data_IF_360960694173
#
_entry.id   IF_360960694173
#
_cell.length_a   1.000
_cell.length_b   1.000
_cell.length_c   1.000
_cell.angle_alpha   90.00
_cell.angle_beta   90.00
_cell.angle_gamma   90.00
#
_symmetry.space_group_name_H-M   'P 1'
#
loop_
_entity.id
_entity.type
_entity.pdbx_description
1 polymer ?
#
# COMPACT_ATOMS: atom_id res chain seq x y z
N UNK A 1 -8.70 -12.11 24.67
CA UNK A 1 -8.85 -11.20 22.90
C UNK A 1 -10.30 -11.71 22.89
N UNK A 2 -11.09 -10.05 23.23
CA UNK A 2 -12.89 -10.71 22.63
C UNK A 2 -12.96 -10.58 21.19
N UNK A 3 -14.21 -11.40 20.61
CA UNK A 3 -14.67 -10.44 19.41
C UNK A 3 -15.02 -8.99 19.24
N UNK A 4 -15.32 -8.36 20.21
CA UNK A 4 -15.61 -6.44 20.12
C UNK A 4 -13.91 -6.28 19.95
N UNK A 5 -12.78 -6.49 20.57
CA UNK A 5 -11.78 -6.30 20.67
C UNK A 5 -11.51 -5.96 19.06
N UNK A 6 -11.19 -7.34 18.32
CA UNK A 6 -10.81 -7.88 17.34
C UNK A 6 -11.27 -6.92 16.30
N UNK A 7 -12.90 -6.62 16.60
CA UNK A 7 -13.85 -5.90 15.18
C UNK A 7 -13.00 -4.41 15.48
N UNK A 8 -13.01 -3.75 16.92
CA UNK A 8 -12.35 -2.43 17.09
C UNK A 8 -10.94 -2.07 16.75
N UNK A 9 -9.95 -3.19 16.23
CA UNK A 9 -8.75 -3.16 15.86
C UNK A 9 -9.11 -3.29 14.45
N UNK A 10 -9.67 -3.54 13.89
CA UNK A 10 -9.74 -3.86 12.52
C UNK A 10 -10.29 -2.72 11.63
N UNK A 11 -11.57 -2.14 12.52
CA UNK A 11 -11.88 -0.24 11.95
C UNK A 11 -10.83 0.53 12.21
N UNK A 12 -9.79 0.34 13.26
CA UNK A 12 -9.01 1.40 13.53
C UNK A 12 -7.74 1.26 12.58
N UNK A 13 -7.59 0.78 12.51
CA UNK A 13 -6.29 -0.01 11.18
C UNK A 13 -7.13 0.50 9.95
N UNK A 14 -8.17 -0.11 9.55
CA UNK A 14 -9.13 0.26 8.58
C UNK A 14 -8.82 2.14 8.00
N UNK A 15 -9.21 2.90 9.31
CA UNK A 15 -8.97 3.93 8.90
C UNK A 15 -8.10 4.85 9.06
N UNK A 16 -6.95 3.98 9.79
CA UNK A 16 -5.18 4.38 9.47
C UNK A 16 -4.75 4.18 8.33
N UNK A 17 -5.42 3.18 7.50
CA UNK A 17 -4.39 2.64 6.23
C UNK A 17 -5.41 3.89 5.04
N UNK A 18 -6.20 3.68 5.33
CA UNK A 18 -6.82 5.03 4.64
C UNK A 18 -6.38 6.32 4.71
N UNK A 19 -6.05 7.02 5.76
CA UNK A 19 -5.06 8.20 6.38
C UNK A 19 -3.89 8.16 5.42
N UNK A 20 -2.89 6.97 5.19
CA UNK A 20 -1.67 6.73 4.67
C UNK A 20 -1.94 6.68 3.69
N UNK A 21 -2.62 6.58 3.21
CA UNK A 21 -3.06 5.96 1.34
C UNK A 21 -3.52 7.65 1.01
N UNK A 22 -4.47 8.24 1.59
CA UNK A 22 -5.02 9.95 0.99
C UNK A 22 -4.03 10.95 1.42
N UNK A 23 -3.15 10.33 2.44
CA UNK A 23 -1.88 11.83 2.32
C UNK A 23 -0.32 11.28 1.83
N UNK A 24 -0.66 9.88 0.90
CA UNK A 24 0.52 9.46 -0.09
C UNK A 24 1.75 9.39 0.93
N UNK A 25 1.43 8.66 2.35
CA UNK A 25 2.94 8.64 3.38
C UNK A 25 3.41 7.08 3.19
N UNK A 26 4.20 6.59 1.85
CA UNK A 26 4.57 6.07 0.97
C UNK A 26 5.75 5.13 2.41
N UNK A 27 6.15 5.84 3.56
CA UNK A 27 6.91 5.05 4.15
C UNK A 27 6.26 4.62 5.50
N UNK A 28 4.93 5.15 5.32
CA UNK A 28 3.61 4.49 6.49
C UNK A 28 3.11 3.48 6.46
N UNK A 29 3.19 2.93 5.14
CA UNK A 29 2.30 2.02 3.70
C UNK A 29 2.54 0.84 4.69
N UNK A 30 3.97 0.72 4.78
CA UNK A 30 4.58 -0.84 5.50
C UNK A 30 3.93 -1.30 6.29
N UNK A 31 4.01 -0.41 7.37
CA UNK A 31 3.76 -0.14 8.83
C UNK A 31 1.98 -0.94 9.16
N UNK A 32 1.55 -0.14 8.22
CA UNK A 32 0.13 -0.37 8.08
C UNK A 32 -0.51 -1.63 7.61
N UNK A 33 0.26 -1.63 6.42
CA UNK A 33 -0.47 -3.19 5.86
C UNK A 33 0.16 -4.24 6.80
N UNK A 34 1.59 -4.51 7.47
CA UNK A 34 1.87 -4.98 8.05
C UNK A 34 1.39 -5.38 9.24
N UNK A 35 0.76 -4.50 10.45
CA UNK A 35 -0.05 -5.21 11.29
C UNK A 35 -1.96 -5.60 10.93
N UNK A 36 -2.48 -4.85 9.73
CA UNK A 36 -3.49 -5.35 9.31
C UNK A 36 -3.56 -6.69 8.70
N UNK A 37 -2.33 -7.60 8.31
CA UNK A 37 -1.73 -8.84 7.82
C UNK A 37 -1.95 -9.47 9.24
N UNK A 38 -1.04 -9.17 9.90
CA UNK A 38 -0.85 -9.85 11.43
C UNK A 38 -2.23 -10.21 12.11
N UNK A 39 -2.90 -9.09 12.16
CA UNK A 39 -4.38 -9.56 13.06
C UNK A 39 -5.21 -10.19 11.67
N UNK A 40 -5.10 -10.46 10.53
CA UNK A 40 -5.94 -11.33 9.89
C UNK A 40 -5.65 -12.55 10.12
N UNK A 41 -4.04 -12.63 10.07
CA UNK A 41 -3.39 -14.06 10.16
C UNK A 41 -3.63 -14.21 11.97
N UNK A 42 -4.37 -13.66 12.82
CA UNK A 42 -4.50 -14.14 14.24
C UNK A 42 -6.08 -14.34 14.29
N UNK A 43 -6.67 -13.68 13.46
CA UNK A 43 -8.04 -13.69 13.14
C UNK A 43 -8.53 -15.03 13.15
N UNK A 44 -8.08 -15.53 11.88
CA UNK A 44 -8.13 -16.54 11.00
C UNK A 44 -7.76 -18.29 12.41
N UNK A 45 -6.95 -17.76 12.98
CA UNK A 45 -6.46 -18.96 14.37
C UNK A 45 -7.81 -19.06 14.94
N UNK A 46 -8.75 -18.05 14.93
CA UNK A 46 -10.04 -17.64 16.21
C UNK A 46 -11.01 -17.94 15.74
N UNK A 47 -11.44 -18.73 14.59
CA UNK A 47 -12.94 -19.22 13.97
C UNK A 47 -13.57 -19.97 15.32
N UNK A 48 -14.94 -19.83 14.68
CA UNK A 48 -15.90 -19.00 13.78
C UNK A 48 -15.78 -17.49 14.29
N UNK A 49 -15.74 -16.85 13.26
CA UNK A 49 -15.70 -15.11 13.30
C UNK A 49 -17.37 -14.55 13.32
N UNK A 50 -17.35 -13.62 13.75
CA UNK A 50 -18.89 -12.90 13.49
C UNK A 50 -19.33 -12.50 12.57
N UNK A 51 -20.58 -11.98 12.19
CA UNK A 51 -20.61 -11.68 10.61
C UNK A 51 -20.32 -10.14 10.81
N UNK A 52 -19.99 -8.80 11.97
CA UNK A 52 -19.45 -8.13 12.00
C UNK A 52 -18.15 -7.90 11.32
N UNK A 53 -17.00 -9.12 12.24
CA UNK A 53 -15.63 -9.54 12.05
C UNK A 53 -15.19 -9.86 10.36
N UNK A 54 -15.93 -10.57 9.80
CA UNK A 54 -16.04 -10.64 8.32
C UNK A 54 -16.38 -9.65 7.84
N UNK A 55 -17.11 -8.68 8.15
CA UNK A 55 -17.95 -7.41 7.30
C UNK A 55 -17.06 -6.91 7.34
N UNK A 56 -16.25 -6.45 8.01
CA UNK A 56 -14.72 -5.68 8.41
C UNK A 56 -13.29 -6.27 7.72
N UNK A 57 -13.51 -7.32 7.83
CA UNK A 57 -11.93 -8.04 6.81
C UNK A 57 -12.31 -7.70 5.02
N UNK A 58 -14.09 -7.92 5.08
CA UNK A 58 -13.67 -7.93 3.79
C UNK A 58 -13.62 -6.22 2.91
N UNK A 59 -14.01 -4.43 4.06
CA UNK A 59 -13.63 -3.48 3.80
C UNK A 59 -12.42 -3.98 3.89
N UNK A 60 -11.42 -4.30 4.77
CA UNK A 60 -10.25 -4.32 4.71
C UNK A 60 -9.21 -4.65 3.46
N UNK A 61 -10.30 -5.77 2.81
CA UNK A 61 -9.57 -6.57 1.88
C UNK A 61 -9.76 -5.65 0.92
N UNK A 62 -10.93 -4.32 0.58
CA UNK A 62 -11.57 -3.52 -0.57
C UNK A 62 -10.24 -2.31 -0.53
N UNK A 63 -10.07 -2.15 0.31
CA UNK A 63 -8.80 -0.91 0.96
C UNK A 63 -7.71 -1.36 0.42
N UNK A 64 -6.76 -2.64 0.55
CA UNK A 64 -5.66 -3.24 -0.10
C UNK A 64 -5.50 -2.86 -1.18
N UNK A 65 -6.66 -3.47 -2.18
CA UNK A 65 -6.76 -3.43 -3.23
C UNK A 65 -6.64 -2.50 -3.66
N UNK A 66 -7.85 -1.26 -3.43
CA UNK A 66 -7.02 -0.10 -3.68
C UNK A 66 -5.33 0.77 -3.46
N UNK A 67 -4.62 0.77 -2.31
CA UNK A 67 -3.59 0.71 -2.08
C UNK A 67 -2.77 0.02 -3.26
N UNK A 68 -2.75 -0.94 -3.69
CA UNK A 68 -1.99 -1.62 -5.08
C UNK A 68 -2.50 -0.62 -6.04
N UNK A 69 -3.34 -0.33 -6.44
CA UNK A 69 -3.56 0.67 -7.54
C UNK A 69 -2.98 1.70 -7.44
N UNK A 70 -3.15 2.81 -6.06
CA UNK A 70 -2.27 3.80 -6.20
C UNK A 70 -0.96 3.71 -6.11
N UNK A 71 -0.19 2.36 -5.45
CA UNK A 71 1.30 2.38 -5.59
C UNK A 71 1.96 2.31 -7.27
N UNK A 72 0.79 1.35 -7.97
CA UNK A 72 0.99 1.37 -9.15
C UNK A 72 1.40 2.39 -10.19
N UNK A 73 0.23 3.36 -9.43
CA UNK A 73 0.29 4.80 -10.35
C UNK A 73 1.00 5.62 -9.79
N UNK A 74 1.36 5.90 -9.06
CA UNK A 74 2.75 6.15 -8.73
C UNK A 74 4.28 5.67 -8.95
N UNK A 75 4.55 4.61 -9.15
CA UNK A 75 5.60 4.88 -9.99
C UNK A 75 5.57 4.50 -10.90
N UNK A 76 4.57 4.64 -11.77
CA UNK A 76 4.60 4.87 -13.32
C UNK A 76 4.74 6.76 -13.20
N UNK A 77 3.64 7.65 -12.03
CA UNK A 77 4.33 8.80 -12.37
C UNK A 77 5.99 9.07 -11.79
N UNK A 78 5.96 8.48 -11.13
CA UNK A 78 7.99 8.67 -10.74
C UNK A 78 8.85 8.14 -12.33
N UNK A 79 8.39 7.36 -12.89
CA UNK A 79 8.88 6.39 -14.00
C UNK A 79 8.83 8.28 -15.37
N UNK A 80 7.73 8.28 -15.52
CA UNK A 80 7.46 9.92 -15.71
C UNK A 80 7.82 10.88 -15.70
N UNK A 81 8.27 11.37 -14.66
CA UNK A 81 9.40 12.15 -13.96
C UNK A 81 10.42 11.97 -13.94
N UNK A 82 11.19 11.00 -13.94
CA UNK A 82 12.33 10.67 -14.59
C UNK A 82 13.14 10.42 -16.25
N UNK A 83 11.75 10.52 -16.48
CA UNK A 83 12.06 9.96 -18.32
C UNK A 83 12.08 11.55 -18.99
N UNK A 84 10.93 12.44 -18.35
CA UNK A 84 10.65 13.71 -18.80
C UNK A 84 11.83 14.61 -18.65
N UNK A 85 12.78 14.39 -18.17
CA UNK A 85 14.22 14.89 -18.09
C UNK A 85 14.52 15.36 -20.09
N UNK A 86 13.49 14.82 -20.55
CA UNK A 86 13.47 15.24 -22.09
C UNK A 86 13.26 16.61 -23.01
N UNK A 87 14.32 17.54 -22.09
CA UNK A 87 14.63 18.69 -23.22
C UNK A 87 15.86 17.66 -24.15
N UNK A 88 15.51 17.80 -26.08
CA UNK A 88 16.26 16.99 -26.39
C UNK A 88 17.46 17.17 -26.96
N UNK A 89 18.46 16.39 -25.91
CA UNK A 89 19.76 16.12 -26.48
C UNK A 89 20.68 15.60 -25.51
N UNK A 90 20.75 15.74 -24.08
CA UNK A 90 21.83 15.63 -23.40
C UNK A 90 21.72 14.34 -22.09
N UNK A 91 20.39 14.58 -21.86
CA UNK A 91 20.10 13.34 -20.59
C UNK A 91 20.68 11.84 -21.07
N UNK A 92 19.82 11.06 -22.38
CA UNK A 92 19.73 9.93 -22.79
C UNK A 92 21.23 9.59 -23.76
N UNK A 93 21.54 10.59 -24.43
CA UNK A 93 22.74 10.78 -24.65
C UNK A 93 24.26 10.60 -23.79
N UNK A 94 24.48 11.24 -22.37
CA UNK A 94 24.81 11.33 -21.31
C UNK A 94 25.09 9.44 -20.82
N UNK A 95 23.45 9.05 -20.75
CA UNK A 95 23.87 7.65 -19.89
C UNK A 95 24.19 6.35 -20.95
N UNK A 96 24.13 6.93 -22.24
CA UNK A 96 24.37 5.22 -23.41
C UNK A 96 26.02 6.04 -23.44
N UNK A 97 26.78 7.50 -23.45
CA UNK A 97 27.77 7.31 -23.71
C UNK A 97 28.62 6.64 -22.40
N UNK A 98 28.41 6.63 -20.64
CA UNK A 98 28.46 6.34 -19.97
C UNK A 98 28.50 4.69 -20.14
N UNK A 99 27.53 4.15 -20.94
CA UNK A 99 27.27 2.80 -21.36
C UNK A 99 28.53 2.06 -22.22
N UNK A 100 28.88 3.32 -23.12
CA UNK A 100 29.63 2.62 -24.06
C UNK A 100 31.39 2.83 -23.72
N UNK A 101 31.44 3.74 -22.48
CA UNK A 101 32.64 3.27 -21.99
C UNK A 101 32.72 2.01 -20.94
N UNK A 102 32.04 0.48 -20.64
CA UNK A 102 32.10 -0.12 -20.83
C UNK A 102 33.03 -1.60 -22.02
#
# INVERSE_FOLDING_TARGET
MTPADDLQRLLDLRVRFEQVLHREAWDDLKAVDSALRELLIDLRRHQPLSKEVLDACRDVQQIHGLALQRCQDECQRLRILMNHSEQPADGPSAYAWVESLR
#
